data_IF_109064377918
#
_entry.id   IF_109064377918
#
_cell.length_a   1.000
_cell.length_b   1.000
_cell.length_c   1.000
_cell.angle_alpha   90.00
_cell.angle_beta   90.00
_cell.angle_gamma   90.00
#
_symmetry.space_group_name_H-M   'P 1'
#
loop_
_entity.id
_entity.type
_entity.pdbx_description
1 polymer ?
#
# COMPACT_ATOMS: atom_id res chain seq x y z
N UNK A 1 -1.95 2.11 17.74
CA UNK A 1 -0.74 2.67 18.26
C UNK A 1 -1.37 3.81 19.51
N UNK A 2 -0.61 4.11 20.24
CA UNK A 2 -0.29 5.66 21.31
C UNK A 2 0.19 6.74 20.84
N UNK A 3 -0.31 7.68 20.81
CA UNK A 3 0.67 9.08 20.68
C UNK A 3 1.10 9.81 21.55
N UNK A 4 2.45 10.09 21.99
CA UNK A 4 2.59 10.97 23.16
C UNK A 4 3.77 12.30 22.66
N UNK A 5 3.27 13.58 22.16
CA UNK A 5 3.88 14.12 21.48
C UNK A 5 4.37 13.59 20.11
N UNK A 6 5.76 13.97 19.93
CA UNK A 6 6.32 12.98 18.91
C UNK A 6 6.31 11.80 18.98
N UNK A 7 6.78 10.85 19.76
CA UNK A 7 6.46 9.71 20.31
C UNK A 7 5.27 8.94 19.74
N UNK A 8 5.48 8.15 18.79
CA UNK A 8 4.86 6.96 18.23
C UNK A 8 5.11 5.44 19.01
N UNK A 9 4.06 4.94 19.69
CA UNK A 9 3.87 3.40 20.23
C UNK A 9 2.65 2.56 19.17
N UNK A 10 3.32 1.89 18.70
CA UNK A 10 2.42 0.85 18.58
C UNK A 10 2.43 -0.50 19.15
N UNK A 11 1.11 -0.39 19.98
CA UNK A 11 0.44 -1.01 21.05
C UNK A 11 0.01 -2.84 20.34
N UNK A 12 -0.64 -2.48 19.17
CA UNK A 12 -0.99 -3.90 18.82
C UNK A 12 -1.03 -3.85 17.07
N UNK A 13 -0.83 -4.98 16.29
CA UNK A 13 -0.36 -5.00 15.65
C UNK A 13 -1.08 -6.59 14.85
N UNK A 14 -2.04 -6.76 13.67
CA UNK A 14 -2.18 -8.39 13.45
C UNK A 14 -3.18 -7.89 12.03
N UNK A 15 -1.83 -8.92 11.24
CA UNK A 15 -2.75 -9.60 9.65
C UNK A 15 -3.72 -9.96 9.88
N UNK A 16 -5.02 -10.04 8.97
CA UNK A 16 -5.97 -10.76 8.52
C UNK A 16 -5.76 -11.25 7.44
N UNK A 17 -6.63 -12.45 7.00
CA UNK A 17 -6.69 -12.68 5.55
C UNK A 17 -7.86 -11.96 5.23
N UNK A 18 -8.16 -11.36 3.74
CA UNK A 18 -9.22 -10.75 3.31
C UNK A 18 -9.74 -11.60 2.31
N UNK A 19 -11.06 -11.28 2.18
CA UNK A 19 -12.12 -11.59 1.13
C UNK A 19 -12.79 -10.21 0.70
N UNK A 20 -13.26 -10.08 -0.13
CA UNK A 20 -14.13 -9.26 -1.21
C UNK A 20 -13.59 -8.41 -1.33
N UNK A 21 -11.72 -8.37 -1.35
CA UNK A 21 -11.18 -6.88 -1.65
C UNK A 21 -10.57 -7.78 -3.00
N UNK A 22 -10.85 -6.79 -4.29
CA UNK A 22 -9.90 -7.04 -5.40
C UNK A 22 -9.32 -5.71 -6.14
N UNK A 23 -8.01 -5.54 -6.34
CA UNK A 23 -7.24 -4.63 -7.02
C UNK A 23 -7.38 -3.29 -5.65
N UNK A 24 -6.80 -3.52 -4.62
CA UNK A 24 -7.06 -2.73 -3.73
C UNK A 24 -8.30 -2.37 -3.21
N UNK A 25 -9.48 -2.29 -3.68
CA UNK A 25 -10.85 -1.97 -3.52
C UNK A 25 -11.64 -3.03 -3.03
N UNK A 26 -12.57 -2.38 -2.18
CA UNK A 26 -13.49 -3.04 -1.68
C UNK A 26 -14.70 -3.81 -2.69
N UNK A 27 -14.28 -5.11 -3.17
CA UNK A 27 -15.49 -5.82 -3.95
C UNK A 27 -17.04 -5.92 -3.18
N UNK A 28 -16.79 -6.85 -2.84
CA UNK A 28 -18.10 -7.36 -1.01
C UNK A 28 -17.99 -6.56 0.08
N UNK A 29 -18.62 -6.01 0.33
CA UNK A 29 -18.59 -5.19 1.58
C UNK A 29 -19.13 -6.04 2.77
N UNK A 30 -20.11 -6.89 2.65
CA UNK A 30 -20.45 -7.73 3.20
C UNK A 30 -19.17 -8.91 3.66
N UNK A 31 -18.40 -9.52 2.84
CA UNK A 31 -17.19 -10.26 3.29
C UNK A 31 -15.86 -9.68 3.96
N UNK A 32 -15.89 -8.74 3.68
CA UNK A 32 -14.88 -7.61 4.40
C UNK A 32 -15.25 -7.72 5.47
N UNK A 33 -16.91 -6.71 5.91
CA UNK A 33 -17.21 -6.47 7.10
C UNK A 33 -16.70 -7.98 8.38
N UNK A 34 -17.07 -8.87 7.83
CA UNK A 34 -17.37 -10.04 9.09
C UNK A 34 -15.84 -10.05 9.48
N UNK A 35 -14.79 -10.01 8.50
CA UNK A 35 -13.77 -10.19 8.69
C UNK A 35 -12.86 -9.00 9.79
N UNK A 36 -13.51 -7.99 9.32
CA UNK A 36 -12.79 -6.62 9.96
C UNK A 36 -13.65 -6.63 11.74
N UNK A 37 -14.94 -7.31 11.51
CA UNK A 37 -15.33 -7.31 12.93
C UNK A 37 -14.41 -8.34 13.52
N UNK A 38 -14.39 -9.31 13.01
CA UNK A 38 -13.31 -10.67 13.73
C UNK A 38 -12.11 -10.02 13.97
N UNK A 39 -11.73 -9.10 13.03
CA UNK A 39 -10.45 -8.32 13.87
C UNK A 39 -10.47 -7.44 14.47
N UNK A 40 -11.29 -6.54 14.73
CA UNK A 40 -11.53 -5.22 16.03
C UNK A 40 -12.15 -6.05 17.09
N UNK A 41 -13.00 -7.13 16.74
CA UNK A 41 -13.18 -8.21 18.51
C UNK A 41 -11.75 -8.86 19.07
N UNK A 42 -11.04 -8.99 18.48
CA UNK A 42 -9.61 -9.83 18.53
C UNK A 42 -8.96 -8.23 19.37
N UNK A 43 -9.04 -7.47 18.63
CA UNK A 43 -7.87 -6.18 19.11
C UNK A 43 -8.51 -5.20 20.33
N UNK A 44 -9.79 -5.31 20.50
CA UNK A 44 -10.80 -4.88 21.69
C UNK A 44 -10.86 -5.62 23.13
N UNK A 45 -10.53 -7.04 22.41
CA UNK A 45 -10.47 -7.76 23.80
C UNK A 45 -8.52 -7.85 24.26
N UNK A 46 -8.07 -7.77 23.37
CA UNK A 46 -6.35 -7.80 23.64
C UNK A 46 -5.74 -6.82 24.94
N UNK A 47 -6.31 -5.57 24.14
CA UNK A 47 -6.14 -4.32 24.45
C UNK A 47 -7.11 -3.88 25.67
N UNK A 48 -8.13 -4.22 25.93
CA UNK A 48 -9.28 -4.15 27.07
C UNK A 48 -10.00 -2.38 26.88
N UNK A 49 -9.88 -2.17 25.14
CA UNK A 49 -10.75 -0.71 25.03
C UNK A 49 -11.71 -0.96 23.60
N UNK A 50 -12.25 -0.42 23.70
CA UNK A 50 -13.24 0.17 22.47
C UNK A 50 -12.63 0.59 21.57
N UNK A 51 -13.06 0.24 19.64
CA UNK A 51 -12.32 1.28 19.28
C UNK A 51 -13.73 1.75 18.07
N UNK A 52 -13.96 2.86 18.33
CA UNK A 52 -15.27 3.53 17.72
C UNK A 52 -15.26 4.23 16.47
N UNK A 53 -13.23 4.38 16.49
CA UNK A 53 -12.98 5.72 15.10
C UNK A 53 -12.10 4.73 14.53
N UNK A 54 -11.54 4.83 12.60
CA UNK A 54 -10.02 4.52 12.11
C UNK A 54 -9.59 5.62 11.27
N UNK A 55 -8.82 5.36 11.13
CA UNK A 55 -7.62 5.79 9.75
C UNK A 55 -7.70 5.06 8.87
N UNK A 56 -8.24 4.82 7.38
CA UNK A 56 -8.63 3.88 6.15
C UNK A 56 -7.24 4.64 5.09
N UNK A 57 -6.67 3.40 4.55
CA UNK A 57 -6.11 3.94 3.19
C UNK A 57 -6.82 3.80 2.12
N UNK A 58 -7.19 4.70 1.64
CA UNK A 58 -7.75 4.45 -0.05
C UNK A 58 -7.62 3.75 -1.05
N UNK A 59 -8.33 3.32 -1.51
CA UNK A 59 -7.61 2.12 -3.20
C UNK A 59 -6.83 2.52 -4.31
N UNK A 60 -5.90 1.79 -3.89
CA UNK A 60 -4.35 1.90 -4.76
C UNK A 60 -4.93 2.24 -6.64
N UNK A 61 -5.61 1.61 -7.08
CA UNK A 61 -6.16 1.06 -8.28
C UNK A 61 -7.68 1.11 -8.36
N UNK A 62 -8.43 1.62 -9.65
CA UNK A 62 -7.72 2.52 -10.54
C UNK A 62 -7.60 4.26 -10.26
N UNK A 63 -6.28 4.92 -10.30
CA UNK A 63 -6.62 6.50 -10.09
C UNK A 63 -5.75 6.96 -11.26
N UNK A 64 -6.40 7.92 -11.65
CA UNK A 64 -6.05 9.40 -12.38
C UNK A 64 -5.53 10.32 -11.99
N UNK A 65 -4.53 10.38 -12.46
CA UNK A 65 -3.60 11.73 -12.14
C UNK A 65 -4.17 12.95 -13.50
N UNK A 66 -3.99 14.09 -12.82
CA UNK A 66 -4.18 15.03 -13.49
C UNK A 66 -3.92 16.53 -13.27
N UNK A 67 -3.39 17.69 -13.91
CA UNK A 67 -2.79 18.84 -13.76
C UNK A 67 -4.10 19.73 -13.41
N UNK A 68 -3.93 20.67 -11.98
CA UNK A 68 -4.81 21.15 -11.72
C UNK A 68 -3.90 22.97 -11.29
N UNK A 69 -4.55 24.25 -11.32
CA UNK A 69 -3.91 25.63 -10.83
C UNK A 69 -5.06 26.33 -9.93
N UNK A 70 -4.66 26.59 -8.97
CA UNK A 70 -5.02 27.26 -7.93
C UNK A 70 -4.37 28.70 -7.91
N UNK A 71 -5.52 29.64 -7.77
CA UNK A 71 -5.05 31.04 -7.83
C UNK A 71 -5.27 31.73 -6.86
N UNK A 72 -4.65 32.81 -6.34
CA UNK A 72 -5.03 33.76 -5.09
C UNK A 72 -4.47 35.00 -5.57
N UNK A 73 -5.72 36.32 -6.08
CA UNK A 73 -5.28 37.31 -6.91
C UNK A 73 -5.50 38.17 -5.34
N UNK A 74 -5.27 39.94 -5.70
CA UNK A 74 -6.03 40.69 -4.97
C UNK A 74 -5.62 40.62 -3.28
N UNK A 75 -4.14 39.92 -2.53
CA UNK A 75 -3.92 39.65 -1.34
C UNK A 75 -3.63 41.32 -0.79
N UNK A 76 -3.58 42.07 -1.04
CA UNK A 76 -2.99 43.61 -1.03
C UNK A 76 -1.33 43.81 -1.21
N UNK A 77 -1.11 44.62 -1.41
CA UNK A 77 0.64 44.91 -1.39
C UNK A 77 0.95 44.99 -0.22
N UNK A 78 2.43 44.02 -0.70
CA UNK A 78 3.04 44.30 0.47
C UNK A 78 2.51 42.96 1.63
N UNK A 79 1.93 41.75 1.37
CA UNK A 79 1.17 40.49 2.04
C UNK A 79 2.25 39.40 1.97
N UNK A 80 2.73 38.62 3.17
CA UNK A 80 3.55 37.93 3.02
C UNK A 80 2.75 36.79 2.79
N UNK A 81 3.28 35.62 2.05
CA UNK A 81 2.73 34.53 1.68
C UNK A 81 2.40 33.61 3.15
N UNK A 82 1.84 32.94 3.26
CA UNK A 82 1.42 32.14 4.42
C UNK A 82 1.61 30.64 4.26
N UNK A 83 1.33 29.80 5.28
CA UNK A 83 1.14 28.22 5.18
C UNK A 83 -0.41 28.24 5.00
N UNK A 84 -1.06 28.99 5.52
CA UNK A 84 -2.32 28.86 5.45
C UNK A 84 -2.88 29.42 3.77
N UNK A 85 -2.50 30.23 3.18
CA UNK A 85 -2.68 30.53 1.78
C UNK A 85 -2.45 29.37 1.18
N UNK A 86 -1.20 28.69 1.22
CA UNK A 86 -0.79 27.50 0.63
C UNK A 86 -1.96 26.20 0.62
N UNK A 87 -2.36 25.97 1.73
CA UNK A 87 -3.35 25.24 2.24
C UNK A 87 -4.93 25.48 1.96
N UNK A 88 -5.21 27.10 1.37
CA UNK A 88 -6.57 27.49 0.96
C UNK A 88 -6.25 27.44 -0.79
N UNK A 89 -4.96 27.49 -1.36
CA UNK A 89 -4.51 27.10 -2.87
C UNK A 89 -5.06 25.80 -2.85
N UNK A 90 -4.56 24.99 -2.06
CA UNK A 90 -4.61 23.13 -1.88
C UNK A 90 -6.48 22.81 -2.38
N UNK A 91 -6.70 23.75 -1.40
CA UNK A 91 -8.68 23.58 -1.55
C UNK A 91 -9.14 23.77 -2.80
N UNK A 92 -8.61 25.18 -2.99
CA UNK A 92 -9.10 25.45 -4.11
C UNK A 92 -9.09 24.28 -5.58
N UNK A 93 -7.93 24.32 -5.74
CA UNK A 93 -7.22 23.27 -6.50
C UNK A 93 -8.12 21.98 -6.49
N UNK A 94 -8.43 21.14 -5.58
CA UNK A 94 -9.28 20.15 -5.25
C UNK A 94 -10.47 20.14 -5.71
N UNK A 95 -10.90 21.17 -5.21
CA UNK A 95 -12.86 22.06 -5.12
C UNK A 95 -13.17 22.40 -6.56
N UNK A 96 -12.21 22.92 -7.29
CA UNK A 96 -12.57 23.59 -8.18
C UNK A 96 -12.09 23.05 -9.86
N UNK A 97 -11.39 22.10 -9.58
CA UNK A 97 -11.02 21.06 -10.68
C UNK A 97 -12.77 20.14 -11.52
N UNK A 98 -12.68 20.04 -12.55
CA UNK A 98 -13.67 19.81 -13.38
C UNK A 98 -13.90 18.20 -13.12
N UNK A 99 -14.14 17.11 -12.29
CA UNK A 99 -14.36 15.92 -12.82
C UNK A 99 -15.60 15.78 -14.43
N UNK A 100 -14.96 14.82 -14.61
CA UNK A 100 -15.12 14.49 -16.01
C UNK A 100 -16.60 13.87 -15.55
N UNK A 101 -17.08 13.25 -14.60
CA UNK A 101 -18.63 12.71 -14.23
C UNK A 101 -18.27 12.99 -12.38
N UNK A 102 -19.06 13.68 -11.80
CA UNK A 102 -18.80 13.73 -10.27
C UNK A 102 -19.59 12.77 -9.83
N UNK A 103 -21.01 12.16 -10.61
CA UNK A 103 -21.41 11.06 -9.85
C UNK A 103 -20.42 9.59 -9.38
N UNK A 104 -19.26 10.18 -10.56
CA UNK A 104 -18.75 8.65 -10.70
C UNK A 104 -17.17 8.97 -9.55
N UNK A 105 -16.68 9.91 -9.84
CA UNK A 105 -15.61 10.46 -9.27
C UNK A 105 -15.17 10.68 -8.30
N UNK A 106 -13.87 10.95 -7.29
CA UNK A 106 -13.69 11.60 -6.91
C UNK A 106 -12.35 11.96 -6.11
N UNK A 107 -11.84 13.02 -5.84
CA UNK A 107 -10.53 13.37 -5.91
C UNK A 107 -9.95 12.90 -4.21
N UNK A 108 -8.90 12.32 -4.56
CA UNK A 108 -8.38 11.30 -3.13
C UNK A 108 -7.20 12.18 -2.87
N UNK A 109 -6.88 12.92 -3.53
CA UNK A 109 -5.49 14.28 -2.62
C UNK A 109 -5.39 14.87 -3.28
N UNK A 110 -4.46 15.88 -3.20
CA UNK A 110 -3.63 17.12 -4.70
C UNK A 110 -2.21 16.79 -3.93
N UNK A 111 -1.13 17.42 -4.73
CA UNK A 111 -0.06 17.20 -4.25
C UNK A 111 0.53 18.37 -4.87
N UNK A 112 1.18 19.45 -4.21
CA UNK A 112 1.26 20.72 -4.59
C UNK A 112 2.68 20.25 -5.54
N UNK A 113 3.55 20.69 -6.71
CA UNK A 113 4.12 20.76 -7.86
C UNK A 113 5.23 22.08 -7.68
N UNK A 114 4.67 23.00 -7.60
CA UNK A 114 5.24 24.19 -7.56
C UNK A 114 4.48 25.77 -7.70
N UNK A 115 4.89 26.81 -7.08
CA UNK A 115 3.87 27.85 -7.07
C UNK A 115 4.74 29.22 -7.79
N UNK A 116 3.89 30.17 -7.61
CA UNK A 116 4.31 31.14 -8.58
C UNK A 116 3.89 32.87 -8.03
N UNK A 117 4.63 33.75 -7.77
CA UNK A 117 3.87 34.88 -7.09
C UNK A 117 3.95 36.14 -8.11
N UNK A 118 3.77 35.73 -9.51
CA UNK A 118 3.38 36.49 -10.74
C UNK A 118 4.90 36.90 -11.59
N UNK A 119 5.73 37.29 -10.65
CA UNK A 119 7.14 37.12 -10.93
C UNK A 119 8.10 36.18 -11.49
N UNK A 120 8.28 34.88 -9.93
CA UNK A 120 9.05 34.04 -9.89
C UNK A 120 8.00 32.77 -10.33
N UNK A 121 8.70 31.81 -10.87
CA UNK A 121 8.10 30.31 -11.45
C UNK A 121 8.86 29.25 -10.88
N UNK A 122 8.31 28.17 -11.01
CA UNK A 122 8.30 26.93 -10.45
C UNK A 122 9.46 26.99 -8.89
N UNK A 123 8.64 27.85 -8.11
CA UNK A 123 9.20 27.96 -6.60
C UNK A 123 8.75 26.76 -5.62
N UNK A 124 9.39 25.87 -4.55
CA UNK A 124 9.30 24.83 -3.67
C UNK A 124 8.23 25.73 -2.89
N UNK A 125 7.13 24.67 -1.92
CA UNK A 125 6.41 25.42 -0.98
C UNK A 125 7.07 26.11 0.33
N UNK A 126 8.61 25.67 0.64
CA UNK A 126 9.15 25.40 1.76
C UNK A 126 9.98 27.01 0.98
N UNK A 127 9.99 27.67 -0.06
CA UNK A 127 11.13 28.35 -0.31
C UNK A 127 10.06 29.60 -0.52
N UNK A 128 8.46 30.21 -0.98
CA UNK A 128 7.87 30.63 -1.07
C UNK A 128 6.93 31.58 0.21
N UNK A 129 7.10 30.07 0.93
CA UNK A 129 5.97 30.73 2.47
C UNK A 129 7.66 32.14 3.15
N UNK A 130 6.99 33.49 2.94
CA UNK A 130 7.38 34.27 3.43
C UNK A 130 8.24 35.87 2.74
N UNK A 131 7.53 35.11 1.56
CA UNK A 131 7.61 35.98 0.06
C UNK A 131 6.99 37.37 0.12
N UNK A 132 7.20 38.26 -0.34
CA UNK A 132 5.84 39.11 -0.26
C UNK A 132 5.30 39.21 -1.92
N UNK A 133 4.03 38.81 -2.07
CA UNK A 133 3.75 39.55 -3.09
C UNK A 133 1.76 39.43 -3.13
N UNK A 134 1.63 40.38 -3.98
CA UNK A 134 -0.17 40.50 -4.16
C UNK A 134 -1.12 39.06 -4.61
N UNK A 135 0.06 38.67 -5.61
CA UNK A 135 -0.45 37.23 -6.13
C UNK A 135 0.14 35.79 -6.12
N UNK A 136 -0.56 35.00 -5.68
CA UNK A 136 -0.02 33.43 -5.57
C UNK A 136 -0.74 32.08 -6.00
N UNK A 137 -0.16 31.90 -7.24
CA UNK A 137 -0.41 30.66 -8.03
C UNK A 137 0.53 29.56 -7.78
N UNK A 138 -0.46 28.44 -7.72
CA UNK A 138 0.43 27.44 -6.99
C UNK A 138 -0.22 26.08 -8.04
N UNK A 139 0.51 25.16 -8.40
CA UNK A 139 0.16 23.97 -9.65
C UNK A 139 0.24 22.31 -9.19
N UNK A 140 -0.67 21.98 -9.18
CA UNK A 140 -1.36 21.26 -8.22
C UNK A 140 -1.09 19.74 -9.42
N UNK A 141 -0.86 18.50 -8.63
CA UNK A 141 -1.47 16.88 -9.47
C UNK A 141 -2.45 16.61 -8.52
N UNK A 142 -3.76 16.19 -9.36
CA UNK A 142 -4.80 15.48 -8.60
C UNK A 142 -5.09 14.39 -8.79
N UNK A 143 -5.48 13.88 -7.57
CA UNK A 143 -5.30 12.14 -7.95
C UNK A 143 -6.74 11.73 -7.78
N UNK A 144 -7.35 11.05 -8.84
CA UNK A 144 -9.04 11.01 -9.46
C UNK A 144 -9.16 9.34 -9.19
N UNK A 145 -9.94 9.07 -8.25
CA UNK A 145 -10.17 7.75 -8.11
C UNK A 145 -11.73 7.18 -8.32
N UNK A 146 -12.35 6.24 -7.94
CA UNK A 146 -13.58 5.84 -8.02
C UNK A 146 -14.14 6.37 -6.45
N UNK A 147 -15.58 7.22 -6.91
CA UNK A 147 -16.79 7.78 -5.72
C UNK A 147 -17.40 6.55 -5.00
N UNK A 148 -17.13 5.56 -5.91
CA UNK A 148 -18.16 4.32 -5.28
C UNK A 148 -17.19 3.09 -4.56
N UNK A 149 -15.97 3.88 -4.23
CA UNK A 149 -14.85 2.82 -4.09
C UNK A 149 -14.91 3.62 -2.39
N UNK A 150 -14.66 5.02 -1.95
CA UNK A 150 -14.97 5.43 -0.91
C UNK A 150 -16.47 4.97 -0.26
N UNK A 151 -17.65 5.12 -1.06
CA UNK A 151 -18.94 5.03 -0.25
C UNK A 151 -19.11 3.05 0.23
N UNK A 152 -18.13 2.01 -0.47
CA UNK A 152 -17.89 1.14 0.10
C UNK A 152 -17.29 0.95 1.10
N UNK A 153 -16.27 1.70 1.28
CA UNK A 153 -15.29 1.58 2.77
C UNK A 153 -16.56 2.39 3.70
N UNK A 154 -16.86 3.48 3.39
CA UNK A 154 -18.12 3.81 4.23
C UNK A 154 -19.28 3.37 5.15
N UNK A 155 -19.58 2.16 4.14
CA UNK A 155 -20.20 1.15 4.21
C UNK A 155 -20.17 -0.03 5.15
N UNK A 156 -18.52 -0.42 5.24
CA UNK A 156 -18.03 -1.73 5.46
C UNK A 156 -17.93 -1.09 6.96
N UNK A 157 -17.31 0.33 7.38
CA UNK A 157 -16.82 0.49 9.05
C UNK A 157 -18.03 1.29 9.15
N UNK A 158 -19.00 1.83 8.91
CA UNK A 158 -20.46 1.85 9.03
C UNK A 158 -21.22 0.49 9.84
N UNK A 159 -20.89 -0.32 8.97
CA UNK A 159 -21.57 -2.01 9.31
C UNK A 159 -20.57 -2.93 10.48
N UNK A 160 -19.59 -1.83 10.38
CA UNK A 160 -18.31 -2.14 11.52
C UNK A 160 -18.97 -1.54 13.04
N UNK A 161 -19.18 -0.60 13.16
CA UNK A 161 -20.05 0.19 14.21
C UNK A 161 -18.60 1.20 14.29
N UNK A 162 -17.79 1.29 13.32
CA UNK A 162 -16.82 1.89 13.62
C UNK A 162 -16.84 3.70 12.00
N UNK A 163 -16.36 4.66 12.74
CA UNK A 163 -16.23 5.78 11.85
C UNK A 163 -15.03 5.71 11.41
N UNK A 164 -15.25 6.17 9.66
CA UNK A 164 -13.58 6.38 8.75
C UNK A 164 -13.75 7.92 9.35
N UNK A 165 -12.64 8.52 10.36
CA UNK A 165 -12.52 9.90 10.32
C UNK A 165 -11.96 10.44 9.33
N UNK A 166 -10.70 9.91 9.13
CA UNK A 166 -9.46 10.21 8.02
C UNK A 166 -9.26 9.18 6.87
N UNK A 167 -9.48 9.38 5.85
CA UNK A 167 -9.22 8.57 3.96
C UNK A 167 -7.68 9.24 3.28
N UNK A 168 -6.95 8.43 3.70
CA UNK A 168 -5.51 8.57 3.16
C UNK A 168 -5.64 8.16 1.92
N UNK A 169 -4.86 8.92 0.88
CA UNK A 169 -4.23 8.63 -0.77
C UNK A 169 -3.06 7.78 -0.06
N UNK A 170 -2.95 6.44 -0.35
CA UNK A 170 -2.12 5.47 0.23
C UNK A 170 -0.31 5.61 -0.13
N UNK A 171 -0.15 6.51 -1.20
CA UNK A 171 1.14 6.98 -1.82
C UNK A 171 1.78 7.70 -0.99
N UNK A 172 1.27 8.70 -0.30
CA UNK A 172 1.96 9.48 0.90
C UNK A 172 2.83 8.59 2.21
N UNK A 173 1.50 8.06 2.48
CA UNK A 173 1.78 7.33 3.82
C UNK A 173 2.80 6.25 4.04
N UNK A 174 2.72 5.46 2.56
CA UNK A 174 3.74 4.00 2.26
C UNK A 174 5.29 5.12 1.97
N UNK A 175 5.18 6.05 1.56
CA UNK A 175 6.62 6.65 0.95
C UNK A 175 6.77 7.29 2.15
N UNK A 176 6.18 7.88 3.44
CA UNK A 176 6.74 8.27 5.13
C UNK A 176 7.45 7.27 5.55
N UNK A 177 6.61 6.03 5.23
CA UNK A 177 7.01 5.15 6.46
C UNK A 177 8.64 4.26 5.71
N UNK A 178 8.74 4.56 4.62
CA UNK A 178 9.33 3.38 3.69
C UNK A 178 11.07 4.34 2.87
N UNK A 179 10.93 5.67 2.48
CA UNK A 179 11.38 6.65 2.37
C UNK A 179 12.31 7.59 3.10
N UNK A 180 13.43 7.84 2.99
CA UNK A 180 14.71 8.39 3.45
C UNK A 180 13.98 10.15 2.74
N UNK A 181 14.06 11.37 3.77
CA UNK A 181 14.48 12.51 3.06
C UNK A 181 15.30 12.38 1.61
N UNK A 182 16.27 11.81 1.52
CA UNK A 182 17.40 11.86 1.34
C UNK A 182 16.92 11.82 -0.02
N UNK A 183 16.63 9.81 -0.20
CA UNK A 183 15.87 9.51 -1.33
C UNK A 183 15.14 10.63 -2.13
N UNK A 184 13.61 10.98 -1.96
CA UNK A 184 12.48 11.68 -2.14
C UNK A 184 13.43 12.92 -2.69
N UNK A 185 14.20 13.58 -1.94
CA UNK A 185 15.12 14.81 -2.81
C UNK A 185 16.18 14.59 -3.69
N UNK A 186 16.94 13.50 -4.19
CA UNK A 186 17.21 12.76 -5.03
C UNK A 186 16.72 12.51 -5.95
N UNK A 187 15.58 11.33 -5.86
CA UNK A 187 14.94 10.81 -7.21
C UNK A 187 14.97 9.66 -6.66
N UNK A 188 13.43 9.11 -6.63
CA UNK A 188 13.52 7.49 -6.11
C UNK A 188 11.91 7.23 -6.81
N UNK A 189 11.86 6.03 -7.09
CA UNK A 189 10.68 5.64 -7.33
C UNK A 189 9.81 4.49 -5.88
N UNK A 190 9.22 4.79 -5.70
CA UNK A 190 8.57 3.61 -4.98
C UNK A 190 7.77 2.91 -5.31
N UNK A 191 7.89 1.55 -5.35
CA UNK A 191 6.86 0.41 -5.91
C UNK A 191 6.35 -0.50 -4.93
N UNK A 192 5.22 -0.29 -4.52
CA UNK A 192 4.37 -0.94 -4.16
C UNK A 192 3.74 -1.92 -4.19
N UNK A 193 4.34 -3.22 -4.57
CA UNK A 193 3.79 -4.40 -5.05
C UNK A 193 2.99 -5.72 -4.20
N UNK A 194 1.90 -4.95 -4.00
CA UNK A 194 0.77 -5.72 -3.19
C UNK A 194 0.39 -7.13 -3.89
N UNK A 195 -0.86 -7.78 -3.29
CA UNK A 195 -1.18 -9.02 -3.57
C UNK A 195 -2.51 -8.53 -5.19
N UNK A 196 -3.08 -7.34 -5.27
CA UNK A 196 -4.13 -7.27 -6.34
C UNK A 196 -3.66 -6.13 -6.91
N UNK A 197 -2.53 -5.29 -6.55
CA UNK A 197 -2.19 -4.71 -7.34
C UNK A 197 -0.75 -3.85 -6.93
N UNK A 198 -0.44 -3.37 -8.15
CA UNK A 198 1.00 -2.60 -7.83
C UNK A 198 1.20 -1.60 -8.13
N UNK A 199 1.99 -0.36 -7.87
CA UNK A 199 1.89 1.11 -7.77
C UNK A 199 3.37 1.05 -8.06
N UNK A 200 3.63 2.05 -8.89
CA UNK A 200 4.65 3.51 -8.46
C UNK A 200 4.33 4.84 -7.97
N UNK A 201 5.07 5.31 -6.94
CA UNK A 201 5.22 6.62 -6.38
C UNK A 201 6.60 7.19 -6.81
N UNK A 202 7.09 8.35 -7.90
CA UNK A 202 7.92 8.68 -8.05
C UNK A 202 8.25 10.42 -7.32
N UNK A 203 9.00 10.17 -6.74
CA UNK A 203 9.75 11.55 -6.00
C UNK A 203 11.13 12.09 -6.26
N UNK A 204 10.98 13.44 -6.59
CA UNK A 204 12.16 14.42 -6.91
C UNK A 204 12.04 15.57 -6.53
N UNK A 205 13.19 16.08 -5.87
CA UNK A 205 13.18 17.07 -4.57
C UNK A 205 11.88 17.17 -3.70
N UNK A 206 11.87 16.11 -2.85
CA UNK A 206 10.72 15.74 -2.25
C UNK A 206 9.63 15.85 -2.11
N UNK A 207 9.20 16.08 -3.40
CA UNK A 207 7.82 16.42 -3.90
C UNK A 207 7.29 14.69 -5.10
N UNK A 208 5.93 14.34 -4.63
CA UNK A 208 5.62 13.08 -5.29
C UNK A 208 5.10 13.83 -6.69
N UNK A 209 6.22 13.56 -7.89
CA UNK A 209 6.04 14.01 -9.00
C UNK A 209 5.21 12.97 -10.29
N UNK A 210 4.64 12.29 -9.90
CA UNK A 210 4.23 10.64 -10.49
C UNK A 210 3.46 9.76 -9.71
N UNK A 211 2.74 9.07 -10.11
CA UNK A 211 1.85 7.87 -9.38
C UNK A 211 1.26 7.28 -10.69
N UNK A 212 1.54 5.80 -10.78
CA UNK A 212 0.67 5.30 -11.75
C UNK A 212 0.05 3.74 -10.76
N UNK A 213 -0.42 3.02 -11.06
CA UNK A 213 -0.96 1.89 -10.93
C UNK A 213 -1.62 0.99 -11.63
N UNK A 214 -1.48 -0.66 -11.78
CA UNK A 214 -1.62 -1.61 -12.66
C UNK A 214 -2.30 -2.80 -11.59
N UNK A 215 -3.40 -3.17 -12.51
CA UNK A 215 -4.37 -4.70 -11.90
C UNK A 215 -3.44 -5.32 -11.55
N UNK A 216 -2.33 -5.62 -11.59
CA UNK A 216 -1.25 -6.81 -11.36
C UNK A 216 -0.51 -6.97 -10.10
N UNK A 217 -0.56 -8.21 -9.37
CA UNK A 217 -0.13 -8.32 -8.20
C UNK A 217 0.69 -9.61 -7.95
N UNK A 218 1.12 -9.68 -6.62
CA UNK A 218 0.86 -11.43 -6.22
C UNK A 218 -0.10 -12.48 -6.26
N UNK A 219 -1.42 -12.08 -6.66
CA UNK A 219 -2.49 -13.21 -6.96
C UNK A 219 -1.99 -13.49 -8.49
N UNK A 220 -1.95 -12.56 -9.01
CA UNK A 220 -1.29 -13.16 -10.48
C UNK A 220 -0.60 -14.51 -11.08
N UNK A 221 0.42 -14.01 -9.59
CA UNK A 221 1.46 -15.10 -9.28
C UNK A 221 1.01 -16.53 -9.13
N UNK A 222 0.43 -16.42 -7.88
CA UNK A 222 -0.55 -17.42 -7.01
C UNK A 222 -1.25 -18.04 -8.32
N UNK A 223 -2.42 -17.61 -9.41
CA UNK A 223 -3.21 -17.98 -10.32
C UNK A 223 -2.45 -18.49 -11.36
N UNK A 224 -0.94 -18.40 -11.54
CA UNK A 224 -0.26 -19.14 -12.78
C UNK A 224 0.42 -20.29 -12.04
N UNK A 225 1.07 -20.35 -10.70
CA UNK A 225 1.01 -21.54 -10.15
C UNK A 225 -0.12 -22.17 -9.95
N UNK A 226 -1.13 -21.93 -9.55
CA UNK A 226 -2.46 -22.98 -9.43
C UNK A 226 -2.65 -23.60 -11.07
N UNK A 227 -2.71 -22.81 -12.14
CA UNK A 227 -2.91 -23.20 -13.18
C UNK A 227 -2.05 -24.45 -14.15
N UNK A 228 -0.69 -23.65 -13.51
CA UNK A 228 0.45 -24.38 -14.41
C UNK A 228 0.55 -26.03 -13.49
N UNK A 229 0.29 -25.75 -12.21
CA UNK A 229 0.78 -26.81 -11.25
C UNK A 229 -0.75 -27.95 -11.20
N UNK A 230 -1.87 -27.13 -12.01
CA UNK A 230 -3.14 -27.83 -11.75
C UNK A 230 -2.99 -28.62 -10.24
N UNK A 231 -3.44 -27.30 -9.22
CA UNK A 231 -3.31 -27.23 -7.39
C UNK A 231 -4.41 -26.04 -7.08
N UNK A 232 -4.81 -26.39 -5.78
CA UNK A 232 -6.21 -25.65 -5.23
C UNK A 232 -4.99 -23.91 -5.17
N UNK A 233 -5.72 -23.09 -5.19
CA UNK A 233 -5.00 -21.67 -4.92
C UNK A 233 -4.29 -21.77 -3.64
N UNK A 234 -5.00 -22.57 -2.49
CA UNK A 234 -4.56 -22.13 -1.22
C UNK A 234 -3.24 -22.79 -0.85
N UNK A 235 -3.46 -23.49 -1.81
CA UNK A 235 -2.25 -24.52 -2.08
C UNK A 235 -0.46 -23.97 -3.00
N UNK A 236 -1.06 -23.47 -4.10
CA UNK A 236 0.02 -22.12 -4.80
C UNK A 236 0.42 -20.98 -3.84
N UNK A 237 -0.22 -20.56 -3.38
CA UNK A 237 -0.23 -19.87 -2.30
C UNK A 237 0.84 -19.63 -1.00
N UNK A 238 0.65 -21.22 -0.49
CA UNK A 238 1.48 -21.55 0.17
C UNK A 238 2.82 -22.16 -0.32
N UNK A 239 2.60 -22.50 -1.20
CA UNK A 239 3.92 -23.09 -2.19
C UNK A 239 4.80 -21.48 -2.26
N UNK A 240 3.93 -20.59 -3.28
CA UNK A 240 4.48 -19.36 -3.31
C UNK A 240 5.75 -18.47 -2.23
N UNK A 241 4.54 -18.41 -1.03
CA UNK A 241 5.27 -18.06 0.29
C UNK A 241 6.45 -18.91 0.74
N UNK A 242 6.58 -20.10 0.73
CA UNK A 242 7.47 -21.47 1.31
C UNK A 242 8.93 -20.88 0.29
N UNK A 243 8.67 -21.51 -1.24
CA UNK A 243 9.51 -21.55 -1.76
C UNK A 243 9.66 -20.36 -2.77
N UNK A 244 9.30 -19.33 -3.01
CA UNK A 244 8.87 -18.25 -3.78
C UNK A 244 10.24 -17.70 -3.93
N UNK A 245 10.92 -17.92 -5.47
CA UNK A 245 11.94 -16.81 -5.68
C UNK A 245 12.25 -16.87 -7.47
N UNK A 246 12.64 -15.46 -7.42
CA UNK A 246 12.61 -14.83 -8.71
C UNK A 246 14.37 -15.64 -9.49
N UNK A 247 14.81 -15.89 -10.67
CA UNK A 247 16.01 -16.23 -11.56
C UNK A 247 16.43 -17.28 -10.55
N UNK A 248 15.79 -18.22 -11.33
CA UNK A 248 15.76 -19.65 -11.35
C UNK A 248 17.28 -20.26 -11.54
N UNK A 249 18.18 -19.52 -12.34
CA UNK A 249 19.38 -19.82 -12.31
C UNK A 249 20.57 -19.51 -11.11
N UNK A 250 19.98 -19.02 -10.29
CA UNK A 250 20.41 -18.18 -8.92
C UNK A 250 20.22 -19.19 -8.11
N UNK A 251 19.46 -19.87 -7.95
CA UNK A 251 18.63 -21.01 -6.64
C UNK A 251 19.64 -21.71 -5.73
N UNK A 252 21.21 -22.01 -6.73
CA UNK A 252 21.85 -22.99 -5.80
C UNK A 252 21.30 -24.12 -5.33
N UNK A 253 21.64 -24.73 -4.49
CA UNK A 253 20.86 -26.06 -3.69
C UNK A 253 19.71 -26.20 -3.97
N UNK A 254 18.84 -24.90 -3.82
CA UNK A 254 17.42 -25.64 -4.00
C UNK A 254 17.18 -25.39 -6.03
N UNK A 255 17.89 -25.49 -6.21
CA UNK A 255 17.47 -25.56 -7.94
C UNK A 255 17.57 -26.88 -8.18
N UNK A 256 17.87 -28.20 -7.16
CA UNK A 256 18.17 -29.52 -7.60
C UNK A 256 16.23 -30.31 -6.65
N UNK A 257 16.50 -29.57 -5.47
CA UNK A 257 14.73 -29.86 -5.16
C UNK A 257 13.39 -29.48 -5.29
N UNK A 258 12.69 -30.80 -4.88
CA UNK A 258 11.44 -30.89 -5.49
C UNK A 258 10.26 -30.70 -4.43
N UNK A 259 9.59 -30.11 -4.70
CA UNK A 259 8.27 -30.24 -3.72
C UNK A 259 7.00 -31.12 -3.96
N UNK A 260 7.15 -32.32 -2.82
CA UNK A 260 6.18 -33.36 -3.18
C UNK A 260 4.33 -33.04 -2.55
N UNK A 261 3.38 -32.92 -3.53
CA UNK A 261 2.24 -32.74 -3.29
C UNK A 261 1.74 -33.91 -3.13
N UNK A 262 1.03 -34.38 -1.98
CA UNK A 262 0.34 -35.32 -1.82
C UNK A 262 -0.93 -35.40 -2.30
N UNK A 263 -1.02 -36.21 -3.54
CA UNK A 263 -2.97 -36.12 -3.68
C UNK A 263 -3.91 -36.85 -2.34
N UNK A 264 -5.13 -36.16 -2.96
CA UNK A 264 -6.29 -36.85 -1.87
C UNK A 264 -6.78 -37.73 -2.33
N UNK A 265 -6.07 -39.17 -2.37
CA UNK A 265 -7.09 -40.33 -2.73
C UNK A 265 -7.47 -39.90 -4.30
N UNK A 266 -8.00 -39.33 -4.92
CA UNK A 266 -8.37 -39.05 -6.45
C UNK A 266 -7.50 -38.84 -7.02
N UNK A 267 -6.43 -37.94 -6.85
CA UNK A 267 -5.86 -37.22 -7.59
C UNK A 267 -4.15 -37.76 -7.15
N UNK A 268 -3.33 -38.46 -8.24
CA UNK A 268 -1.88 -38.87 -8.00
C UNK A 268 -1.42 -37.42 -7.78
N UNK A 269 0.56 -37.89 -6.64
CA UNK A 269 0.83 -37.48 -6.13
C UNK A 269 1.33 -36.31 -7.28
N UNK A 270 1.97 -35.04 -6.90
CA UNK A 270 2.80 -34.73 -7.95
C UNK A 270 3.94 -34.13 -6.98
N UNK A 271 4.94 -34.05 -8.00
CA UNK A 271 6.30 -33.69 -8.19
C UNK A 271 6.42 -32.04 -8.56
N UNK A 272 6.71 -30.85 -8.17
CA UNK A 272 7.29 -29.89 -8.56
C UNK A 272 8.66 -29.24 -8.09
N UNK A 273 9.16 -29.52 -9.25
CA UNK A 273 10.92 -28.72 -9.28
C UNK A 273 10.99 -27.35 -8.45
N UNK A 274 11.25 -26.42 -7.85
CA UNK A 274 11.37 -25.70 -7.03
C UNK A 274 12.15 -24.93 -8.45
N UNK A 275 12.92 -25.13 -9.06
CA UNK A 275 13.94 -24.65 -10.38
C UNK A 275 12.21 -23.90 -11.42
N UNK A 276 11.66 -24.80 -11.68
CA UNK A 276 10.23 -24.75 -12.02
C UNK A 276 9.31 -23.59 -11.87
N UNK A 277 9.08 -23.78 -10.59
CA UNK A 277 8.34 -22.26 -9.65
C UNK A 277 8.59 -20.99 -9.78
N UNK A 278 10.36 -21.24 -10.04
CA UNK A 278 10.98 -20.11 -10.42
C UNK A 278 10.66 -19.65 -11.04
N UNK A 279 10.63 -20.34 -12.22
CA UNK A 279 10.58 -19.97 -14.18
C UNK A 279 9.33 -19.51 -13.59
N UNK A 280 8.00 -20.16 -13.64
CA UNK A 280 6.65 -19.68 -13.52
C UNK A 280 6.44 -18.30 -12.84
N UNK A 281 7.02 -18.28 -11.40
CA UNK A 281 7.23 -16.99 -11.01
C UNK A 281 8.22 -15.60 -11.54
N UNK A 282 9.03 -15.67 -12.06
CA UNK A 282 10.08 -14.88 -12.62
C UNK A 282 9.48 -14.54 -14.26
N UNK A 283 8.86 -15.16 -14.28
CA UNK A 283 7.96 -15.01 -16.08
C UNK A 283 6.92 -13.83 -15.45
N UNK A 284 5.64 -13.83 -14.43
CA UNK A 284 5.15 -13.33 -14.49
C UNK A 284 5.24 -11.51 -13.26
N UNK A 285 6.56 -12.05 -12.79
CA UNK A 285 7.26 -10.73 -11.89
C UNK A 285 7.76 -10.19 -13.45
N UNK A 286 8.04 -10.39 -14.37
CA UNK A 286 8.80 -9.90 -15.69
C UNK A 286 7.48 -8.63 -16.10
N UNK A 287 6.53 -9.52 -16.19
CA UNK A 287 5.38 -8.96 -17.07
C UNK A 287 5.16 -7.55 -15.72
N UNK A 288 4.85 -8.19 -14.82
CA UNK A 288 4.61 -6.77 -13.90
C UNK A 288 5.92 -5.67 -14.01
N UNK A 289 6.72 -5.93 -14.07
CA UNK A 289 8.20 -5.11 -13.47
C UNK A 289 8.37 -4.14 -15.07
N UNK A 290 7.97 -4.87 -16.04
CA UNK A 290 7.92 -4.31 -17.31
C UNK A 290 7.02 -3.34 -17.41
N UNK A 291 5.64 -3.41 -17.15
CA UNK A 291 4.67 -2.34 -17.11
C UNK A 291 4.89 -1.32 -16.19
N UNK A 292 5.60 -1.79 -14.51
CA UNK A 292 6.24 -0.80 -14.12
C UNK A 292 6.84 0.37 -14.50
N UNK A 293 7.95 -0.53 -15.23
CA UNK A 293 8.88 0.46 -15.71
C UNK A 293 8.85 1.43 -16.99
N UNK A 294 7.68 0.84 -17.58
CA UNK A 294 6.83 2.00 -18.37
C UNK A 294 6.54 3.34 -17.93
N UNK A 295 5.46 2.90 -17.09
CA UNK A 295 4.96 4.02 -16.28
C UNK A 295 6.33 4.61 -15.85
N UNK A 296 7.34 4.33 -15.20
CA UNK A 296 8.65 5.14 -14.82
C UNK A 296 9.07 6.36 -16.10
N UNK A 297 9.14 5.21 -17.16
CA UNK A 297 9.54 6.37 -18.27
C UNK A 297 8.60 7.16 -18.65
N UNK A 298 7.76 6.47 -18.84
CA UNK A 298 6.05 7.68 -19.02
C UNK A 298 6.16 9.09 -18.67
N UNK A 299 6.74 8.69 -16.97
CA UNK A 299 6.69 9.67 -16.26
C UNK A 299 7.45 11.04 -16.66
N UNK A 300 8.40 10.81 -17.60
CA UNK A 300 9.60 11.65 -17.74
C UNK A 300 10.72 11.79 -16.64
N UNK A 301 10.91 11.22 -15.43
CA UNK A 301 11.62 11.10 -14.02
C UNK A 301 12.40 10.16 -14.28
N UNK A 302 12.85 8.88 -15.45
CA UNK A 302 13.52 8.11 -15.56
C UNK A 302 14.90 8.48 -15.05
N UNK A 303 14.96 9.24 -15.78
CA UNK A 303 17.13 9.98 -15.59
C UNK A 303 16.89 10.44 -14.17
N UNK A 304 16.14 10.80 -13.58
CA UNK A 304 16.17 11.85 -12.62
C UNK A 304 16.51 10.61 -11.40
N UNK A 305 16.00 9.07 -11.47
CA UNK A 305 16.32 8.55 -10.18
C UNK A 305 17.50 8.06 -9.44
N UNK A 306 18.18 9.33 -9.24
CA UNK A 306 19.59 8.67 -8.70
C UNK A 306 19.75 8.34 -7.96
N UNK A 307 18.52 7.58 -7.17
CA UNK A 307 18.62 6.91 -5.52
C UNK A 307 18.04 5.27 -5.85
N UNK A 308 17.31 5.38 -7.20
CA UNK A 308 16.96 4.06 -7.73
C UNK A 308 15.76 3.63 -7.56
N UNK A 309 15.10 2.15 -7.18
CA UNK A 309 13.58 2.18 -6.90
C UNK A 309 13.83 1.24 -5.88
N UNK A 310 12.94 1.36 -4.69
CA UNK A 310 12.40 1.03 -3.39
C UNK A 310 11.16 0.06 -3.65
N UNK A 311 11.31 -1.04 -3.49
CA UNK A 311 9.79 -2.35 -3.32
C UNK A 311 9.63 -2.72 -2.06
N UNK A 312 8.58 -2.75 -2.13
CA UNK A 312 7.32 -2.58 -1.08
C UNK A 312 6.41 -3.24 -0.64
N UNK A 313 5.56 -4.07 -0.24
CA UNK A 313 4.29 -4.35 -0.15
C UNK A 313 4.42 -6.02 0.10
N UNK A 314 3.63 -6.60 0.44
CA UNK A 314 3.73 -7.92 0.99
C UNK A 314 4.57 -8.96 -0.59
N UNK A 315 4.20 -9.00 -1.82
CA UNK A 315 5.22 -9.20 -3.24
C UNK A 315 6.53 -9.26 -3.08
N UNK A 316 7.18 -8.17 -2.15
CA UNK A 316 9.16 -7.93 -2.42
C UNK A 316 9.02 -8.76 -1.37
N UNK A 317 9.54 -9.53 -0.52
CA UNK A 317 9.42 -10.64 0.43
C UNK A 317 10.16 -12.18 -0.92
N UNK A 318 9.66 -11.89 -2.39
CA UNK A 318 9.64 -12.55 -3.13
C UNK A 318 11.45 -12.76 -3.22
N UNK A 319 12.05 -14.21 -2.63
CA UNK A 319 13.81 -13.97 -2.45
C UNK A 319 13.90 -13.68 -4.48
N UNK A 320 15.18 -13.30 -4.22
CA UNK A 320 15.67 -12.25 -5.65
C UNK A 320 15.07 -11.64 -5.90
N UNK A 321 14.19 -10.65 -5.75
CA UNK A 321 13.39 -10.28 -6.59
C UNK A 321 14.22 -9.00 -6.98
N UNK A 322 14.89 -8.38 -5.79
CA UNK A 322 15.59 -6.97 -5.91
C UNK A 322 16.58 -7.34 -7.34
N UNK A 323 17.31 -8.58 -7.04
CA UNK A 323 18.33 -8.74 -7.99
C UNK A 323 17.38 -8.86 -9.72
N UNK A 324 16.63 -9.33 -9.54
CA UNK A 324 15.83 -9.39 -10.98
C UNK A 324 15.76 -8.32 -11.42
N UNK A 325 15.00 -7.18 -10.84
CA UNK A 325 14.81 -6.60 -11.27
C UNK A 325 15.91 -5.28 -11.25
N UNK A 326 16.64 -5.68 -10.60
CA UNK A 326 18.57 -4.59 -10.90
C UNK A 326 18.94 -5.19 -12.37
N UNK A 327 18.76 -6.31 -12.94
CA UNK A 327 19.29 -7.19 -13.94
C UNK A 327 18.21 -6.92 -15.45
N UNK A 328 17.05 -6.43 -14.84
CA UNK A 328 16.16 -6.31 -15.86
C UNK A 328 16.31 -4.88 -16.16
N UNK A 329 16.15 -3.65 -15.14
CA UNK A 329 16.12 -1.94 -15.24
C UNK A 329 17.55 -1.39 -15.30
N UNK A 330 18.75 -2.07 -14.59
CA UNK A 330 19.68 -1.16 -14.28
C UNK A 330 19.67 -0.21 -13.03
N UNK A 331 18.59 -0.21 -12.54
CA UNK A 331 18.85 0.78 -11.44
C UNK A 331 19.12 0.20 -10.22
N UNK A 332 19.43 0.42 -9.37
CA UNK A 332 19.82 0.58 -8.16
C UNK A 332 18.61 0.13 -7.52
N UNK A 333 18.22 -1.15 -6.80
CA UNK A 333 16.95 -1.78 -6.12
C UNK A 333 17.53 -1.74 -4.50
N UNK A 334 16.48 -1.45 -4.02
CA UNK A 334 16.47 -2.03 -2.68
C UNK A 334 15.41 -2.48 -1.57
N UNK A 335 14.86 -3.47 -1.01
CA UNK A 335 13.96 -3.69 -0.33
C UNK A 335 13.07 -2.61 0.93
N UNK A 336 11.83 -1.86 0.77
CA UNK A 336 11.61 -1.29 1.79
C UNK A 336 10.92 -1.94 2.33
N UNK A 337 11.39 -1.70 3.80
CA UNK A 337 10.83 -2.17 4.75
C UNK A 337 10.43 -0.53 5.42
N UNK A 338 9.62 -0.86 6.09
CA UNK A 338 8.77 0.42 7.54
C UNK A 338 10.01 0.89 7.95
N UNK A 339 10.43 2.27 8.24
CA UNK A 339 11.46 2.96 9.24
C UNK A 339 10.96 2.97 10.75
N UNK A 340 12.32 2.81 11.24
CA UNK A 340 12.21 2.18 13.05
C UNK A 340 12.09 3.84 13.31
N UNK A 341 10.99 4.54 13.11
CA UNK A 341 10.06 5.95 13.69
C UNK A 341 8.84 5.94 14.82
N UNK A 342 8.95 4.30 15.05
CA UNK A 342 7.96 4.23 16.48
C UNK A 342 8.80 2.98 17.41
N UNK A 343 8.01 3.03 18.30
CA UNK A 343 8.51 1.90 19.21
C UNK A 343 7.62 1.23 19.09
N UNK A 344 7.38 -0.62 19.77
CA UNK A 344 6.55 -1.68 19.85
C UNK A 344 7.28 -2.28 21.03
N UNK A 345 6.45 -3.30 21.45
CA UNK A 345 6.64 -4.32 22.61
C UNK A 345 5.97 -5.66 21.91
N UNK A 346 6.37 -6.42 21.43
CA UNK A 346 5.41 -7.74 21.33
C UNK A 346 4.62 -7.71 19.97
N UNK A 347 4.80 -6.61 18.92
CA UNK A 347 3.72 -6.66 18.16
C UNK A 347 4.73 -7.62 16.52
N UNK A 348 4.55 -8.63 16.11
CA UNK A 348 5.06 -9.15 15.36
C UNK A 348 4.87 -8.44 13.67
N UNK A 349 5.72 -8.63 12.80
CA UNK A 349 5.49 -8.18 11.09
C UNK A 349 5.35 -6.60 11.08
N UNK A 350 5.24 -6.00 11.95
CA UNK A 350 5.44 -4.43 11.68
C UNK A 350 6.74 -3.92 11.02
N UNK A 351 7.66 -4.91 11.33
CA UNK A 351 9.08 -4.42 10.15
C UNK A 351 8.99 -4.87 8.68
N UNK A 352 7.91 -5.92 8.22
CA UNK A 352 7.82 -6.21 7.20
C UNK A 352 7.31 -5.12 6.62
N UNK A 353 7.69 -5.80 5.05
CA UNK A 353 7.40 -4.83 3.87
C UNK A 353 5.73 -4.54 3.33
N UNK A 354 5.10 -5.66 3.94
CA UNK A 354 3.67 -5.91 4.44
C UNK A 354 3.03 -4.67 4.94
N UNK A 355 3.33 -4.04 6.13
CA UNK A 355 3.08 -2.76 7.02
C UNK A 355 3.49 -1.88 6.63
N UNK A 356 4.11 -1.66 5.49
CA UNK A 356 4.76 -0.09 5.15
C UNK A 356 3.86 0.88 4.76
N UNK A 357 2.19 0.21 4.39
CA UNK A 357 1.50 1.21 3.98
C UNK A 357 0.64 1.91 5.89
N UNK A 358 0.35 0.47 6.45
CA UNK A 358 0.13 0.53 7.47
C UNK A 358 0.87 1.41 8.52
N UNK A 359 1.90 1.39 8.61
CA UNK A 359 2.54 2.22 9.63
C UNK A 359 2.60 3.45 8.98
N UNK A 360 2.94 3.60 7.98
CA UNK A 360 2.27 5.32 7.13
C UNK A 360 1.25 5.90 7.70
N UNK A 361 0.08 5.12 7.74
CA UNK A 361 -1.29 5.73 8.18
C UNK A 361 -0.81 6.19 9.44
N UNK A 362 0.00 5.49 10.46
CA UNK A 362 -0.10 5.60 11.96
C UNK A 362 0.47 6.87 11.86
N UNK A 363 1.39 7.09 10.71
CA UNK A 363 2.22 8.43 11.35
C UNK A 363 1.95 9.15 10.46
N UNK A 364 0.88 9.25 9.64
CA UNK A 364 -0.10 10.17 9.18
C UNK A 364 -0.75 10.81 10.15
N UNK A 365 -1.41 10.06 10.84
CA UNK A 365 -2.33 10.12 11.74
C UNK A 365 -1.74 10.85 13.06
N UNK A 366 -0.70 10.54 13.61
CA UNK A 366 -0.20 10.37 15.03
C UNK A 366 0.54 12.43 14.54
N UNK A 367 0.42 12.69 13.36
CA UNK A 367 0.31 14.44 13.34
C UNK A 367 -0.74 15.08 13.48
N UNK A 368 -2.27 14.59 13.43
CA UNK A 368 -3.35 15.51 13.61
C UNK A 368 -3.75 15.08 15.12
N UNK A 369 -3.43 15.96 15.80
CA UNK A 369 -3.75 16.14 17.41
C UNK A 369 -5.08 15.42 17.59
N UNK A 370 -5.62 15.78 17.28
CA UNK A 370 -7.21 15.68 17.11
C UNK A 370 -8.07 14.16 16.92
N UNK A 371 -6.98 13.09 16.13
CA UNK A 371 -7.35 11.77 15.94
C UNK A 371 -7.53 11.13 17.29
N UNK A 372 -8.51 10.49 18.03
CA UNK A 372 -8.69 9.98 19.19
C UNK A 372 -9.33 8.57 18.70
N UNK A 373 -9.38 7.57 17.82
CA UNK A 373 -10.03 6.32 17.62
C UNK A 373 -10.37 5.42 18.75
N UNK A 374 -10.56 5.89 19.91
CA UNK A 374 -10.75 4.80 21.59
C UNK A 374 -10.94 5.76 22.13
N UNK A 375 -12.44 5.09 22.90
CA UNK A 375 -12.99 5.18 24.12
C UNK A 375 -12.54 4.85 25.17
N UNK A 376 -11.84 5.03 26.63
CA UNK A 376 -11.54 4.45 27.61
C UNK A 376 -12.95 3.66 28.14
N UNK A 377 -13.04 2.08 27.69
CA UNK A 377 -14.64 1.67 27.60
C UNK A 377 -14.97 1.01 29.01
N UNK A 378 -16.01 1.05 29.84
CA UNK A 378 -16.55 0.08 30.32
C UNK A 378 -16.73 -0.77 29.43
N UNK A 379 -16.37 -1.91 29.77
CA UNK A 379 -16.12 -3.06 28.66
C UNK A 379 -17.90 -3.53 28.69
N UNK A 380 -18.75 -3.86 27.90
CA UNK A 380 -20.08 -4.49 27.61
C UNK A 380 -20.22 -5.14 26.56
N UNK A 381 -19.76 -6.40 26.67
CA UNK A 381 -19.86 -7.06 25.62
C UNK A 381 -21.34 -7.55 24.97
N UNK A 382 -20.99 -7.38 23.79
CA UNK A 382 -21.87 -6.95 22.76
C UNK A 382 -22.19 -8.29 22.35
N UNK A 383 -23.59 -8.75 23.34
CA UNK A 383 -24.70 -9.92 22.90
C UNK A 383 -25.35 -9.65 21.21
N UNK A 384 -25.25 -8.35 20.93
CA UNK A 384 -26.48 -8.02 20.15
C UNK A 384 -25.66 -8.38 18.29
N UNK A 385 -24.47 -8.75 18.31
CA UNK A 385 -24.16 -8.41 16.57
C UNK A 385 -24.55 -10.34 16.18
N UNK A 386 -25.72 -10.45 15.90
CA UNK A 386 -25.93 -11.43 14.63
C UNK A 386 -25.28 -11.62 13.88
N UNK A 387 -24.46 -12.38 13.89
CA UNK A 387 -22.92 -13.22 13.10
C UNK A 387 -24.37 -14.08 11.93
N UNK A 388 -24.56 -14.11 10.53
CA UNK A 388 -25.16 -14.56 10.53
C UNK A 388 -24.61 -16.01 10.34
N UNK A 389 -25.47 -17.16 10.34
CA UNK A 389 -24.63 -18.39 10.29
C UNK A 389 -23.85 -18.49 8.96
N UNK A 390 -22.32 -19.02 10.18
CA UNK A 390 -20.89 -19.59 9.60
C UNK A 390 -21.28 -19.99 7.97
N UNK A 391 -21.06 -19.87 7.27
CA UNK A 391 -20.17 -20.58 6.12
C UNK A 391 -19.41 -21.39 6.51
N UNK A 392 -20.05 -23.03 6.88
CA UNK A 392 -18.63 -23.75 7.38
C UNK A 392 -17.69 -23.45 6.08
N UNK A 393 -16.64 -23.41 6.76
CA UNK A 393 -15.29 -23.54 5.98
C UNK A 393 -14.62 -24.88 5.45
N UNK A 394 -14.86 -25.79 5.09
CA UNK A 394 -14.47 -26.67 4.45
C UNK A 394 -12.92 -26.83 5.27
N UNK A 395 -13.07 -28.01 5.92
CA UNK A 395 -12.20 -28.70 6.96
C UNK A 395 -10.75 -28.49 6.70
N UNK A 396 -10.10 -28.33 7.90
CA UNK A 396 -8.22 -27.95 7.50
C UNK A 396 -7.56 -29.01 7.25
N UNK A 397 -7.39 -29.20 5.20
CA UNK A 397 -6.11 -30.10 5.31
C UNK A 397 -5.15 -29.51 6.03
N UNK A 398 -4.17 -30.72 7.10
CA UNK A 398 -3.17 -30.78 7.19
C UNK A 398 -1.94 -30.71 6.29
N UNK A 399 -1.61 -29.68 5.59
CA UNK A 399 -0.03 -29.86 5.03
C UNK A 399 1.06 -30.39 5.80
N UNK A 400 0.76 -31.42 6.27
CA UNK A 400 2.06 -31.80 6.74
C UNK A 400 3.58 -31.73 5.36
N UNK A 401 4.15 -30.94 5.56
CA UNK A 401 5.09 -30.91 4.86
C UNK A 401 6.53 -31.81 5.30
N UNK A 402 6.77 -32.53 4.51
CA UNK A 402 8.20 -33.10 5.79
C UNK A 402 8.66 -33.30 4.52
N UNK A 403 9.67 -32.05 5.27
CA UNK A 403 10.92 -32.12 4.46
C UNK A 403 11.79 -32.90 5.48
N UNK A 404 12.84 -33.44 4.37
CA UNK A 404 13.68 -34.10 4.78
C UNK A 404 13.13 -35.90 5.18
N UNK A 405 13.40 -37.16 3.97
CA UNK A 405 14.01 -38.35 4.73
C UNK A 405 15.48 -37.85 4.87
N UNK A 406 15.34 -38.87 5.85
CA UNK A 406 17.44 -39.25 6.18
C UNK A 406 17.14 -40.66 5.57
N UNK A 407 17.91 -40.73 4.64
CA UNK A 407 18.97 -41.87 4.56
C UNK A 407 19.92 -41.05 3.63
N UNK A 408 20.97 -40.85 4.70
CA UNK A 408 22.52 -41.13 4.14
C UNK A 408 23.35 -41.37 5.56
N UNK A 409 23.66 -42.43 6.10
CA UNK A 409 25.05 -42.78 6.42
C UNK A 409 25.81 -43.02 5.48
#
# INVERSE_FOLDING_TARGET
>A
AKVNGEDVQIIYYKETPSSGIRYSSVYNPSQVNVQLCEALRNAEDDLGIKITQAVVGMPKYPIRQESSTGRIADRGEDTDITAENIAELKSFAENLYPLQDETKEAIYGAVAQSFSDGENFQIIENDIIGMTSDTLEGHFKIFIGKKTDLKKIDTVMTKAGIAAIRKYFTADPTAKSVLTNAEMENGVALIDFGAGCTSVSIYHGSIMRHYASIPFGGKNITNDIKTECQISERLAENIKLAFGACMPEKLQNLSEKTIHIRGNGAEPDKQLPVKYLSEIITARVEEIMMAILHEIHVSGFADMLRSGLVITGGSAQIANLGNFIYDLSGYRVRTGYPRRLFSCQGCEGINETSAATSMGLIMMAAKESEINCTQPGTFVPSDSIVVPPSLELPAQEEVRTTLFTDEEM
#
